data_IF_285689821828
#
_entry.id   IF_285689821828
#
_cell.length_a   1.000
_cell.length_b   1.000
_cell.length_c   1.000
_cell.angle_alpha   90.00
_cell.angle_beta   90.00
_cell.angle_gamma   90.00
#
_symmetry.space_group_name_H-M   'P 1'
#
loop_
_entity.id
_entity.type
_entity.pdbx_description
1 polymer ?
#
# COMPACT_ATOMS: atom_id res chain seq x y z
N UNK A 1 22.65 -32.54 2.40
CA UNK A 1 21.21 -32.22 1.97
C UNK A 1 21.15 -31.05 1.23
N UNK A 2 20.11 -30.32 0.03
CA UNK A 2 20.42 -29.64 -1.07
C UNK A 2 20.38 -28.33 -0.10
N UNK A 3 21.45 -27.47 -0.07
CA UNK A 3 21.48 -26.58 0.58
C UNK A 3 20.72 -24.79 0.06
N UNK A 4 20.47 -25.44 -0.97
CA UNK A 4 19.19 -24.34 -1.67
C UNK A 4 17.84 -24.56 -1.07
N UNK A 5 17.43 -25.53 -0.62
CA UNK A 5 15.70 -25.97 0.21
C UNK A 5 16.05 -25.80 1.12
N UNK A 6 17.14 -25.20 1.82
CA UNK A 6 17.25 -24.86 3.30
C UNK A 6 16.13 -23.81 3.99
N UNK A 7 15.52 -24.02 4.80
CA UNK A 7 14.65 -23.22 5.27
C UNK A 7 15.26 -21.71 5.77
N UNK A 8 16.48 -21.38 5.72
CA UNK A 8 16.99 -20.44 5.81
C UNK A 8 16.56 -19.66 4.37
N UNK A 9 17.47 -19.97 3.26
CA UNK A 9 17.50 -19.62 1.98
C UNK A 9 16.33 -19.59 1.80
N UNK A 10 14.85 -20.22 1.33
CA UNK A 10 13.39 -20.78 1.21
C UNK A 10 12.86 -19.47 2.26
N UNK A 11 13.30 -19.11 3.33
CA UNK A 11 12.54 -17.85 4.07
C UNK A 11 13.42 -16.41 3.36
N UNK A 12 14.38 -16.34 3.32
CA UNK A 12 15.15 -15.16 2.49
C UNK A 12 14.20 -14.97 0.75
N UNK A 13 14.46 -16.20 0.01
CA UNK A 13 13.45 -16.05 -1.43
C UNK A 13 12.04 -15.62 -1.25
N UNK A 14 11.18 -16.36 -0.04
CA UNK A 14 9.81 -15.52 0.44
C UNK A 14 10.01 -14.50 0.22
N UNK A 15 10.33 -13.69 1.07
CA UNK A 15 10.78 -12.53 1.94
C UNK A 15 11.04 -11.38 0.88
N UNK A 16 12.05 -11.97 0.00
CA UNK A 16 12.72 -11.06 -1.38
C UNK A 16 11.31 -11.41 -2.27
N UNK A 17 10.93 -11.99 -2.63
CA UNK A 17 10.28 -12.01 -3.68
C UNK A 17 8.85 -11.43 -3.54
N UNK A 18 7.83 -11.33 -2.08
CA UNK A 18 7.14 -10.53 -1.21
C UNK A 18 7.40 -9.19 -1.07
N UNK A 19 8.67 -8.95 -1.17
CA UNK A 19 9.12 -7.25 -0.99
C UNK A 19 9.12 -6.42 -2.49
N UNK A 20 9.70 -7.19 -3.20
CA UNK A 20 9.84 -7.01 -4.85
C UNK A 20 8.52 -6.98 -5.24
N UNK A 21 7.32 -7.82 -5.29
CA UNK A 21 6.06 -7.94 -5.67
C UNK A 21 5.40 -6.41 -4.82
N UNK A 22 5.31 -6.59 -3.89
CA UNK A 22 4.89 -5.21 -2.74
C UNK A 22 5.30 -3.81 -3.03
N UNK A 23 6.52 -3.65 -3.44
CA UNK A 23 7.37 -2.63 -4.13
C UNK A 23 7.07 -1.96 -5.27
N UNK A 24 6.51 -3.10 -6.12
CA UNK A 24 5.86 -3.16 -7.70
C UNK A 24 4.52 -2.05 -7.31
N UNK A 25 3.76 -2.30 -6.69
CA UNK A 25 2.28 -1.44 -5.87
C UNK A 25 2.54 -0.20 -5.54
N UNK A 26 3.58 -0.01 -4.61
CA UNK A 26 3.67 1.24 -3.91
C UNK A 26 4.42 2.31 -4.59
N UNK A 27 5.13 2.78 -5.50
CA UNK A 27 5.33 3.78 -5.76
C UNK A 27 4.65 4.06 -7.36
N UNK A 28 3.79 3.36 -8.00
CA UNK A 28 2.34 3.68 -8.90
C UNK A 28 1.03 4.18 -8.21
N UNK A 29 1.33 3.38 -6.45
CA UNK A 29 -0.10 4.15 -6.15
C UNK A 29 0.23 5.56 -5.38
N UNK A 30 1.63 5.62 -4.65
CA UNK A 30 1.82 7.45 -4.48
C UNK A 30 1.78 8.13 -5.69
N UNK A 31 1.91 7.80 -6.84
CA UNK A 31 2.60 8.60 -8.14
C UNK A 31 0.97 8.68 -8.51
N UNK A 32 0.10 8.06 -8.59
CA UNK A 32 -1.44 7.97 -9.11
C UNK A 32 -2.62 8.74 -8.12
N UNK A 33 -2.43 8.51 -6.97
CA UNK A 33 -3.01 9.31 -5.72
C UNK A 33 -2.87 10.55 -5.97
N UNK A 34 -1.24 11.40 -5.76
CA UNK A 34 -0.90 12.56 -6.28
C UNK A 34 -1.45 12.86 -7.75
N UNK A 35 -1.66 12.39 -8.91
CA UNK A 35 -2.27 12.25 -9.91
C UNK A 35 -3.17 13.04 -10.07
N UNK A 36 -4.15 11.80 -9.19
CA UNK A 36 -5.74 12.18 -9.10
C UNK A 36 -6.36 12.96 -8.47
N UNK A 37 -5.21 13.33 -7.30
CA UNK A 37 -5.72 14.22 -6.46
C UNK A 37 -5.19 16.04 -7.49
N UNK A 38 -4.45 15.83 -7.80
CA UNK A 38 -4.22 17.20 -8.73
C UNK A 38 -5.32 17.32 -9.75
N UNK A 39 -5.41 16.40 -10.77
CA UNK A 39 -7.03 16.48 -11.37
C UNK A 39 -8.47 16.83 -10.77
N UNK A 40 -8.12 16.10 -9.66
CA UNK A 40 -9.48 16.75 -8.67
C UNK A 40 -9.82 18.16 -8.56
N UNK A 41 -8.31 18.18 -8.24
CA UNK A 41 -8.19 20.04 -7.25
C UNK A 41 -8.54 20.61 -8.69
N UNK A 42 -7.83 20.81 -10.13
CA UNK A 42 -8.41 21.47 -11.05
C UNK A 42 -9.37 21.21 -11.56
N UNK A 43 -10.39 20.44 -11.59
CA UNK A 43 -11.88 20.19 -11.76
C UNK A 43 -12.58 21.14 -10.87
N UNK A 44 -12.26 20.79 -9.40
CA UNK A 44 -12.75 22.20 -8.60
C UNK A 44 -12.59 23.29 -8.71
N UNK A 45 -11.45 23.80 -9.01
CA UNK A 45 -10.90 24.71 -9.24
C UNK A 45 -11.66 25.87 -10.56
N UNK A 46 -11.45 24.76 -11.69
CA UNK A 46 -11.87 25.48 -13.15
C UNK A 46 -13.28 24.93 -13.57
N UNK A 47 -13.92 24.03 -13.01
CA UNK A 47 -15.28 23.44 -13.48
C UNK A 47 -14.99 22.88 -14.66
N UNK A 48 -14.08 22.39 -15.34
CA UNK A 48 -13.60 22.08 -17.16
C UNK A 48 -13.70 20.59 -16.80
N UNK A 49 -15.03 20.23 -17.25
CA UNK A 49 -15.15 18.45 -17.75
C UNK A 49 -14.61 17.65 -17.54
N UNK A 50 -13.27 18.37 -18.43
CA UNK A 50 -11.60 17.48 -18.67
C UNK A 50 -11.13 16.72 -17.57
N UNK A 51 -11.41 17.73 -16.59
CA UNK A 51 -10.35 17.23 -15.36
C UNK A 51 -11.41 16.11 -14.44
N UNK A 52 -12.41 16.31 -14.53
CA UNK A 52 -13.38 15.26 -14.17
C UNK A 52 -13.03 13.68 -14.75
N UNK A 53 -12.87 14.09 -15.95
CA UNK A 53 -12.90 12.47 -16.71
C UNK A 53 -11.36 12.09 -16.21
N UNK A 54 -10.53 12.88 -16.27
CA UNK A 54 -9.54 12.65 -15.67
C UNK A 54 -8.93 12.05 -14.26
N UNK A 55 -9.84 12.62 -13.47
CA UNK A 55 -10.02 12.02 -11.99
C UNK A 55 -10.55 11.20 -12.22
N UNK A 56 -11.60 10.33 -12.76
CA UNK A 56 -12.08 9.19 -12.47
C UNK A 56 -11.51 8.17 -13.38
N UNK A 57 -10.66 8.52 -14.51
CA UNK A 57 -9.55 7.50 -15.48
C UNK A 57 -8.69 6.98 -14.18
N UNK A 58 -7.62 7.83 -14.16
CA UNK A 58 -6.39 7.82 -12.99
C UNK A 58 -6.86 7.47 -11.79
N UNK A 59 -8.05 7.97 -11.34
CA UNK A 59 -8.98 7.23 -10.21
C UNK A 59 -8.83 5.93 -10.12
N UNK A 60 -9.59 5.09 -10.66
CA UNK A 60 -9.95 3.53 -11.33
C UNK A 60 -8.50 2.69 -11.27
N UNK A 61 -7.68 3.34 -11.84
CA UNK A 61 -6.15 2.69 -11.91
C UNK A 61 -5.89 2.33 -10.53
N UNK A 62 -5.79 4.20 -9.74
CA UNK A 62 -5.32 4.18 -8.72
C UNK A 62 -5.60 2.73 -7.62
N UNK A 63 -7.09 3.23 -7.08
CA UNK A 63 -7.80 2.16 -6.92
C UNK A 63 -7.56 0.61 -6.65
N UNK A 64 -7.38 -0.10 -8.22
CA UNK A 64 -6.81 -1.42 -8.23
C UNK A 64 -5.43 -1.82 -8.02
N UNK A 65 -4.64 -0.93 -8.06
CA UNK A 65 -2.87 -0.51 -7.16
C UNK A 65 -3.62 -0.49 -6.15
N UNK A 66 -4.03 0.28 -5.62
CA UNK A 66 -4.16 0.33 -3.95
C UNK A 66 -4.23 -0.93 -3.40
N UNK A 67 -5.80 -1.37 -3.49
CA UNK A 67 -6.11 -3.33 -3.57
C UNK A 67 -5.09 -3.87 -3.62
N UNK A 68 -3.93 -4.26 -4.38
CA UNK A 68 -2.83 -5.08 -4.81
C UNK A 68 -1.82 -4.75 -3.68
N UNK A 69 -1.23 -3.23 -3.64
CA UNK A 69 -0.63 -2.81 -2.52
C UNK A 69 -1.05 -3.38 -1.19
N UNK A 70 -2.42 -2.95 -0.46
CA UNK A 70 -2.83 -3.49 0.81
C UNK A 70 -2.95 -5.11 1.15
N UNK A 71 -3.01 -5.87 -0.27
CA UNK A 71 -2.79 -7.36 -0.36
C UNK A 71 -1.60 -7.62 0.06
N UNK A 72 -0.74 -7.25 -0.55
CA UNK A 72 1.08 -7.35 -0.65
C UNK A 72 1.69 -7.16 0.74
N UNK A 73 1.10 -5.88 0.92
CA UNK A 73 1.80 -5.54 2.29
C UNK A 73 1.27 -6.07 3.34
N UNK A 74 0.05 -6.90 3.82
CA UNK A 74 -0.81 -7.47 4.73
C UNK A 74 0.61 -8.45 4.86
N UNK A 75 0.42 -9.44 3.63
CA UNK A 75 1.16 -10.15 3.40
C UNK A 75 2.89 -10.37 3.82
N UNK A 76 3.47 -9.38 3.93
CA UNK A 76 4.99 -9.00 4.01
C UNK A 76 4.91 -8.41 5.70
N UNK A 77 3.60 -8.06 5.98
CA UNK A 77 3.69 -7.35 7.74
C UNK A 77 4.01 -9.05 8.56
N UNK A 78 2.96 -9.99 8.48
CA UNK A 78 3.03 -11.00 9.16
C UNK A 78 4.29 -12.10 8.77
N UNK A 79 5.32 -11.98 7.95
CA UNK A 79 6.23 -12.68 7.44
C UNK A 79 7.14 -12.35 8.51
N UNK A 80 7.21 -11.25 9.33
CA UNK A 80 7.79 -10.75 10.36
C UNK A 80 7.41 -11.32 11.56
N UNK A 81 6.26 -12.28 12.09
CA UNK A 81 5.96 -12.79 12.98
C UNK A 81 6.21 -14.51 12.73
N UNK A 82 6.18 -14.83 11.13
CA UNK A 82 6.42 -16.25 10.71
C UNK A 82 7.64 -16.86 10.73
N UNK A 83 8.63 -16.04 9.38
CA UNK A 83 9.47 -17.04 9.39
C UNK A 83 10.57 -16.31 9.94
N UNK A 84 10.46 -14.87 10.77
CA UNK A 84 11.59 -14.16 11.16
C UNK A 84 10.95 -14.16 12.65
N UNK A 85 10.92 -14.87 13.51
CA UNK A 85 10.23 -14.66 14.83
C UNK A 85 11.42 -15.07 15.73
N UNK A 86 12.66 -14.56 15.36
CA UNK A 86 13.74 -14.87 16.18
C UNK A 86 14.19 -13.41 15.99
N UNK A 87 13.70 -12.72 15.05
CA UNK A 87 14.57 -11.32 14.82
C UNK A 87 13.73 -10.31 15.29
N UNK A 88 12.38 -10.84 15.20
CA UNK A 88 11.23 -10.19 15.93
C UNK A 88 10.79 -10.20 17.29
N UNK A 89 11.55 -10.92 18.01
CA UNK A 89 11.28 -11.08 19.06
C UNK A 89 13.24 -10.02 19.71
N UNK A 90 14.15 -10.46 19.25
CA UNK A 90 15.06 -9.14 19.30
C UNK A 90 14.73 -8.05 19.06
N UNK A 91 14.86 -7.52 17.97
CA UNK A 91 14.70 -5.67 17.61
C UNK A 91 13.10 -5.76 17.85
N UNK A 92 11.93 -6.24 18.37
CA UNK A 92 10.56 -5.99 18.63
C UNK A 92 9.78 -4.63 18.58
N UNK A 93 11.17 -4.31 19.86
CA UNK A 93 10.79 -3.16 20.63
C UNK A 93 11.30 -2.00 20.32
N UNK A 94 11.66 -1.79 19.30
CA UNK A 94 12.51 -0.85 18.34
C UNK A 94 11.63 -0.46 17.23
N UNK A 95 11.95 -2.08 15.89
CA UNK A 95 11.26 -1.89 14.94
C UNK A 95 9.50 -1.79 14.94
N UNK A 96 8.77 -2.44 16.19
CA UNK A 96 7.24 -2.60 15.63
C UNK A 96 6.64 -1.52 16.26
N UNK A 97 7.15 -0.17 17.15
CA UNK A 97 6.65 0.23 17.29
C UNK A 97 6.18 1.83 15.77
N UNK A 98 7.26 1.46 14.81
CA UNK A 98 6.87 2.26 13.47
C UNK A 98 5.72 1.57 12.72
N UNK A 99 6.09 0.43 12.93
CA UNK A 99 4.78 -0.42 12.13
C UNK A 99 3.35 -0.27 12.69
N UNK A 100 3.62 -0.05 13.87
CA UNK A 100 2.18 -0.17 14.56
C UNK A 100 1.42 1.16 14.34
N UNK A 101 2.70 2.46 14.10
CA UNK A 101 2.26 3.53 13.77
C UNK A 101 1.91 3.76 12.30
N UNK A 102 2.24 2.96 11.67
CA UNK A 102 2.14 2.99 10.39
C UNK A 102 0.26 2.44 10.29
N UNK A 103 0.31 1.84 11.00
CA UNK A 103 -1.39 0.94 10.72
C UNK A 103 -2.36 1.84 11.48
N UNK A 104 -1.90 2.19 12.18
CA UNK A 104 -3.01 3.40 13.08
C UNK A 104 -3.16 4.80 13.13
N UNK A 105 -2.29 5.28 12.13
CA UNK A 105 -1.70 6.40 11.74
C UNK A 105 -2.46 6.67 9.58
N UNK A 106 -0.78 5.89 9.49
CA UNK A 106 -1.24 6.24 7.78
C UNK A 106 -2.15 5.12 7.04
N UNK A 107 -2.18 4.23 7.77
CA UNK A 107 -2.85 3.42 6.71
C UNK A 107 -4.48 3.60 7.40
N UNK A 108 -5.13 4.03 8.33
CA UNK A 108 -6.09 3.86 9.12
C UNK A 108 -6.85 5.66 8.22
N UNK A 109 -6.17 6.90 8.10
CA UNK A 109 -6.35 7.72 7.40
C UNK A 109 -6.50 7.20 6.22
N UNK A 110 -5.43 7.00 5.31
CA UNK A 110 -5.54 6.46 3.65
C UNK A 110 -6.83 5.75 3.24
N UNK A 111 -7.22 4.61 3.91
CA UNK A 111 -8.51 3.60 3.75
C UNK A 111 -9.71 4.55 4.03
N UNK A 112 -9.87 5.33 5.55
CA UNK A 112 -10.41 5.92 5.69
C UNK A 112 -11.38 6.96 3.92
N UNK A 113 -10.62 7.54 3.74
CA UNK A 113 -10.44 8.95 3.38
C UNK A 113 -10.59 8.83 1.89
N UNK A 114 -9.86 7.19 1.26
CA UNK A 114 -10.00 6.85 -0.19
C UNK A 114 -11.75 6.25 -0.16
N UNK A 115 -12.06 5.33 0.70
CA UNK A 115 -13.23 4.71 1.40
C UNK A 115 -14.24 5.49 1.11
N UNK A 116 -14.29 7.10 2.00
CA UNK A 116 -15.07 8.75 1.65
C UNK A 116 -14.94 9.15 0.07
N UNK A 117 -14.14 9.21 -0.30
CA UNK A 117 -13.56 9.53 -1.73
C UNK A 117 -14.33 8.79 -2.64
N UNK A 118 -14.10 7.32 -2.80
CA UNK A 118 -15.13 6.42 -3.71
C UNK A 118 -17.06 6.56 -3.51
N UNK A 119 -16.91 6.86 -2.74
CA UNK A 119 -18.51 6.64 -2.06
C UNK A 119 -19.14 8.18 -2.06
N UNK A 120 -18.30 9.44 -1.69
CA UNK A 120 -18.98 10.53 -1.58
C UNK A 120 -18.95 11.36 -2.46
N UNK A 121 -19.10 10.83 -3.74
CA UNK A 121 -19.30 11.52 -5.10
C UNK A 121 -20.46 12.72 -5.39
N UNK A 122 -21.21 11.86 -4.70
CA UNK A 122 -23.00 12.33 -4.50
C UNK A 122 -23.52 12.65 -3.47
N UNK A 123 -22.37 12.86 -2.49
CA UNK A 123 -23.05 12.88 -0.82
C UNK A 123 -22.41 14.00 -0.44
N UNK A 124 -21.22 14.62 -0.79
CA UNK A 124 -20.05 15.23 -0.31
C UNK A 124 -19.98 16.32 -1.10
#
# INVERSE_FOLDING_TARGET
MNDILSPLILSQWQFGLTTIYHFLFIPITIGMATTTAVFQTAWYRTAKVRYLHLTQFFGKIFLINFAMGVVTGIVQEFQFGMNWSTYSRFVGDVFGAPLAMEGLLAFFLEATFIGLWIFGWDKL
#
